data_IF_447614270508
#
_entry.id   IF_447614270508
#
_cell.length_a   1.000
_cell.length_b   1.000
_cell.length_c   1.000
_cell.angle_alpha   90.00
_cell.angle_beta   90.00
_cell.angle_gamma   90.00
#
_symmetry.space_group_name_H-M   'P 1'
#
loop_
_entity.id
_entity.type
_entity.pdbx_description
1 polymer ?
2 non-polymer ?
3 non-polymer ?
4 non-polymer ?
5 non-polymer ?
6 water ?
#
# COMPACT_ATOMS: atom_id res chain seq x y z
N UNK A 27 1.53 -3.77 -5.64
CA UNK A 27 1.98 -2.43 -5.30
C UNK A 27 1.88 -2.15 -3.79
N UNK A 28 1.18 -3.02 -3.04
CA UNK A 28 1.38 -2.95 -1.58
C UNK A 28 2.87 -2.94 -1.26
N UNK A 29 3.26 -2.16 -0.25
CA UNK A 29 4.67 -2.00 0.08
C UNK A 29 4.88 -1.94 1.58
N UNK A 30 6.07 -1.52 1.98
CA UNK A 30 6.43 -1.47 3.40
C UNK A 30 5.86 -0.26 4.09
N UNK A 31 6.31 -0.04 5.32
CA UNK A 31 5.76 1.01 6.17
C UNK A 31 6.08 2.41 5.65
N UNK A 32 7.33 2.62 5.24
CA UNK A 32 7.76 3.93 4.74
C UNK A 32 6.87 4.41 3.59
N UNK A 33 6.73 3.56 2.57
CA UNK A 33 5.93 3.90 1.40
C UNK A 33 4.44 3.92 1.70
N UNK A 34 4.04 3.27 2.78
CA UNK A 34 2.63 3.22 3.16
C UNK A 34 2.25 4.48 3.94
N UNK A 35 3.17 4.96 4.77
CA UNK A 35 2.92 6.13 5.58
C UNK A 35 2.79 7.39 4.73
N UNK A 36 3.72 7.58 3.80
CA UNK A 36 3.73 8.74 2.95
C UNK A 36 2.51 8.74 2.05
N UNK A 37 2.11 7.56 1.59
CA UNK A 37 0.91 7.42 0.78
C UNK A 37 -0.34 7.74 1.60
N UNK A 38 -0.32 7.34 2.87
CA UNK A 38 -1.44 7.58 3.77
C UNK A 38 -1.51 9.04 4.19
N UNK A 39 -0.34 9.65 4.40
CA UNK A 39 -0.28 11.07 4.75
C UNK A 39 -0.86 11.92 3.61
N UNK A 40 -0.38 11.69 2.40
CA UNK A 40 -0.84 12.43 1.24
C UNK A 40 -2.36 12.38 1.13
N UNK A 41 -2.92 11.17 1.23
CA UNK A 41 -4.36 10.99 1.13
C UNK A 41 -5.12 11.69 2.25
N UNK A 42 -4.48 11.80 3.41
CA UNK A 42 -5.07 12.50 4.53
C UNK A 42 -5.06 14.00 4.32
N UNK A 43 -3.93 14.51 3.87
CA UNK A 43 -3.78 15.94 3.60
C UNK A 43 -4.76 16.40 2.53
N UNK A 44 -4.87 15.62 1.45
CA UNK A 44 -5.73 16.00 0.32
C UNK A 44 -7.22 15.96 0.68
N UNK A 45 -7.59 15.10 1.62
CA UNK A 45 -8.97 15.07 2.11
C UNK A 45 -9.10 15.96 3.35
N UNK A 46 -8.02 16.67 3.66
CA UNK A 46 -7.99 17.59 4.78
C UNK A 46 -9.04 18.69 4.75
N UNK A 47 -9.11 19.47 3.66
CA UNK A 47 -8.24 19.32 2.51
C UNK A 47 -7.18 20.40 2.44
N UNK A 48 -5.96 19.98 2.14
CA UNK A 48 -4.81 20.87 2.10
C UNK A 48 -4.96 21.94 1.02
N UNK A 49 -5.37 21.53 -0.18
CA UNK A 49 -5.46 22.44 -1.32
C UNK A 49 -6.40 23.62 -1.06
N UNK A 50 -7.54 23.34 -0.43
CA UNK A 50 -8.46 24.41 -0.06
C UNK A 50 -7.81 25.33 0.95
N UNK A 51 -7.11 24.75 1.92
CA UNK A 51 -6.36 25.52 2.90
C UNK A 51 -5.29 26.37 2.21
N UNK A 52 -4.73 25.85 1.12
CA UNK A 52 -3.70 26.57 0.36
C UNK A 52 -4.27 27.56 -0.65
N UNK A 53 -5.58 27.51 -0.86
CA UNK A 53 -6.25 28.49 -1.70
C UNK A 53 -6.78 29.64 -0.85
N UNK A 54 -7.17 29.32 0.38
CA UNK A 54 -7.75 30.31 1.27
C UNK A 54 -6.76 30.86 2.30
N UNK A 55 -5.51 31.05 1.91
CA UNK A 55 -4.56 31.71 2.80
C UNK A 55 -4.89 33.19 2.81
N UNK A 56 -4.89 33.81 4.00
CA UNK A 56 -5.17 35.24 4.12
C UNK A 56 -3.89 36.05 3.96
N UNK A 57 -3.36 36.10 2.74
CA UNK A 57 -2.08 36.77 2.51
C UNK A 57 -2.17 38.28 2.70
N UNK A 58 -3.31 38.87 2.36
CA UNK A 58 -3.50 40.31 2.49
C UNK A 58 -3.77 40.71 3.94
N UNK A 59 -4.57 39.92 4.64
CA UNK A 59 -4.80 40.11 6.05
C UNK A 59 -3.51 40.52 6.75
N UNK A 60 -2.41 39.90 6.32
CA UNK A 60 -1.12 40.12 6.96
C UNK A 60 -0.20 41.00 6.11
N UNK A 61 -0.21 40.78 4.80
CA UNK A 61 0.65 41.54 3.89
C UNK A 61 0.14 42.97 3.75
N UNK A 73 4.16 57.09 3.14
CA UNK A 73 2.72 57.09 2.89
C UNK A 73 2.07 55.88 3.56
N UNK A 74 2.18 54.72 2.93
CA UNK A 74 1.70 53.47 3.50
C UNK A 74 0.16 53.42 3.63
N UNK A 75 -0.34 53.62 4.84
CA UNK A 75 -1.77 53.46 5.12
C UNK A 75 -2.61 54.56 4.50
N UNK A 76 -2.01 55.72 4.26
CA UNK A 76 -2.74 56.83 3.67
C UNK A 76 -3.39 56.38 2.36
N UNK A 77 -2.64 55.60 1.59
CA UNK A 77 -3.14 55.06 0.34
C UNK A 77 -4.23 54.02 0.57
N UNK A 78 -3.98 53.12 1.51
CA UNK A 78 -4.97 52.11 1.88
C UNK A 78 -6.28 52.79 2.26
N UNK A 79 -6.17 53.95 2.89
CA UNK A 79 -7.33 54.70 3.35
C UNK A 79 -7.96 55.49 2.21
N UNK A 80 -7.12 56.09 1.37
CA UNK A 80 -7.60 56.92 0.26
C UNK A 80 -8.36 56.08 -0.77
N UNK A 81 -7.88 54.85 -0.98
CA UNK A 81 -8.50 53.96 -1.96
C UNK A 81 -9.83 53.43 -1.45
N UNK A 82 -9.87 53.03 -0.18
CA UNK A 82 -11.08 52.52 0.44
C UNK A 82 -12.12 53.63 0.54
N UNK A 83 -11.68 54.80 0.97
CA UNK A 83 -12.55 55.97 1.06
C UNK A 83 -12.88 56.49 -0.34
N UNK A 84 -12.02 56.17 -1.31
CA UNK A 84 -12.20 56.59 -2.68
C UNK A 84 -13.60 56.34 -3.20
N UNK A 85 -14.30 55.37 -2.60
CA UNK A 85 -15.66 55.07 -2.98
C UNK A 85 -15.87 54.96 -4.47
N UNK A 87 -12.59 51.47 -4.94
CA UNK A 87 -11.96 50.41 -5.73
C UNK A 87 -10.56 50.78 -6.17
N UNK A 88 -9.58 50.00 -5.71
CA UNK A 88 -8.18 50.23 -6.05
C UNK A 88 -7.25 49.32 -5.28
N UNK A 89 -6.06 49.84 -4.95
CA UNK A 89 -5.07 49.08 -4.19
C UNK A 89 -4.58 47.93 -5.07
N UNK A 90 -3.61 47.16 -4.57
CA UNK A 90 -3.22 45.92 -5.21
C UNK A 90 -4.06 44.77 -4.68
N UNK A 91 -4.15 43.70 -5.47
CA UNK A 91 -4.88 42.51 -5.08
C UNK A 91 -4.01 41.29 -5.31
N UNK A 92 -4.21 40.24 -4.51
CA UNK A 92 -3.43 39.03 -4.66
C UNK A 92 -4.31 37.79 -4.61
N UNK A 93 -4.25 36.99 -5.67
CA UNK A 93 -5.04 35.79 -5.79
C UNK A 93 -4.18 34.55 -5.61
N UNK A 94 -4.71 33.57 -4.87
CA UNK A 94 -4.02 32.31 -4.67
C UNK A 94 -4.71 31.22 -5.46
N UNK A 95 -3.99 30.62 -6.40
CA UNK A 95 -4.55 29.56 -7.24
C UNK A 95 -3.52 28.47 -7.50
N UNK A 96 -3.95 27.39 -8.15
CA UNK A 96 -3.11 26.25 -8.46
C UNK A 96 -2.33 25.73 -7.28
N UNK A 97 -3.03 25.49 -6.20
CA UNK A 97 -2.39 24.85 -5.04
C UNK A 97 -2.12 23.38 -5.34
N UNK A 98 -0.96 22.87 -4.95
CA UNK A 98 -0.63 21.48 -5.26
C UNK A 98 0.26 20.82 -4.21
N UNK A 99 0.15 19.50 -4.13
CA UNK A 99 0.97 18.71 -3.23
C UNK A 99 1.89 17.83 -4.08
N UNK A 100 3.15 17.75 -3.69
CA UNK A 100 4.12 16.92 -4.42
C UNK A 100 4.55 15.73 -3.56
N UNK A 101 5.30 14.81 -4.16
CA UNK A 101 5.74 13.60 -3.46
C UNK A 101 6.42 13.91 -2.14
N UNK A 102 5.87 13.36 -1.06
CA UNK A 102 6.45 13.56 0.25
C UNK A 102 7.83 12.93 0.31
N UNK A 103 8.68 13.44 1.19
CA UNK A 103 9.95 12.82 1.47
C UNK A 103 9.89 12.20 2.85
N UNK A 104 10.71 11.17 3.07
CA UNK A 104 10.78 10.52 4.36
C UNK A 104 12.22 10.21 4.71
N UNK A 105 12.62 10.61 5.91
CA UNK A 105 13.95 10.29 6.40
C UNK A 105 13.86 9.85 7.86
N UNK A 106 14.66 8.86 8.22
CA UNK A 106 14.65 8.32 9.58
C UNK A 106 15.97 8.63 10.27
N UNK A 107 15.90 8.98 11.55
CA UNK A 107 17.10 9.27 12.32
C UNK A 107 18.04 8.07 12.34
N UNK A 108 19.35 8.31 12.46
CA UNK A 108 20.35 7.23 12.53
C UNK A 108 20.10 6.30 13.72
N UNK A 109 19.64 6.83 14.84
CA UNK A 109 19.37 6.02 16.02
C UNK A 109 18.09 5.20 15.82
N UNK A 110 17.25 5.63 14.89
CA UNK A 110 16.08 4.86 14.49
C UNK A 110 14.79 5.19 15.23
N UNK A 111 14.84 6.14 16.15
CA UNK A 111 13.68 6.42 17.00
C UNK A 111 12.82 7.59 16.52
N UNK A 112 13.25 8.27 15.46
CA UNK A 112 12.55 9.48 15.01
C UNK A 112 12.36 9.49 13.49
N UNK A 113 11.27 10.11 13.06
CA UNK A 113 10.91 10.17 11.66
C UNK A 113 10.72 11.64 11.26
N UNK A 114 11.19 12.00 10.08
CA UNK A 114 11.02 13.36 9.57
C UNK A 114 10.43 13.37 8.17
N UNK A 115 9.16 13.74 8.08
CA UNK A 115 8.49 13.87 6.79
C UNK A 115 8.57 15.31 6.29
N UNK A 116 8.97 15.46 5.03
CA UNK A 116 8.99 16.77 4.39
C UNK A 116 7.82 16.85 3.40
N UNK A 117 7.10 17.97 3.44
CA UNK A 117 5.88 18.11 2.66
C UNK A 117 6.00 19.25 1.65
N UNK A 118 6.50 18.94 0.45
CA UNK A 118 6.65 19.95 -0.61
C UNK A 118 5.31 20.56 -1.02
N UNK A 119 5.22 21.88 -0.97
CA UNK A 119 3.98 22.59 -1.26
C UNK A 119 4.17 23.54 -2.43
N UNK A 120 3.08 23.80 -3.14
CA UNK A 120 3.13 24.70 -4.28
C UNK A 120 1.90 25.58 -4.40
N UNK A 121 2.11 26.84 -4.76
CA UNK A 121 1.01 27.76 -5.04
C UNK A 121 1.45 28.80 -6.07
N UNK A 122 0.48 29.39 -6.74
CA UNK A 122 0.75 30.53 -7.60
C UNK A 122 0.10 31.78 -7.01
N UNK A 123 0.81 32.89 -7.09
CA UNK A 123 0.29 34.16 -6.60
C UNK A 123 0.08 35.10 -7.77
N UNK A 124 -1.19 35.45 -8.02
CA UNK A 124 -1.51 36.42 -9.06
C UNK A 124 -1.59 37.81 -8.44
N UNK A 125 -0.61 38.65 -8.75
CA UNK A 125 -0.58 40.02 -8.26
C UNK A 125 -1.23 40.95 -9.27
N UNK A 126 -2.35 41.55 -8.88
CA UNK A 126 -3.08 42.47 -9.74
C UNK A 126 -3.34 43.80 -9.04
N UNK A 127 -3.86 44.76 -9.81
CA UNK A 127 -4.35 46.01 -9.23
C UNK A 127 -5.69 46.34 -9.86
N UNK A 128 -6.78 46.22 -9.08
CA UNK A 128 -8.14 46.49 -9.58
C UNK A 128 -8.28 47.92 -10.07
N UNK A 129 -7.51 48.84 -9.50
CA UNK A 129 -7.54 50.25 -9.88
C UNK A 129 -7.46 50.42 -11.39
N UNK A 130 -6.33 50.02 -11.96
CA UNK A 130 -6.11 50.09 -13.40
C UNK A 130 -6.74 48.89 -14.10
N UNK A 131 -7.06 47.85 -13.35
CA UNK A 131 -7.69 46.67 -13.89
C UNK A 131 -6.71 45.83 -14.70
N UNK A 132 -5.47 45.75 -14.22
CA UNK A 132 -4.43 45.01 -14.92
C UNK A 132 -3.71 44.05 -13.98
N UNK A 133 -3.06 43.05 -14.55
CA UNK A 133 -2.25 42.11 -13.78
C UNK A 133 -0.77 42.42 -13.97
N UNK A 134 -0.07 42.67 -12.86
CA UNK A 134 1.31 43.14 -12.92
C UNK A 134 2.32 42.01 -12.82
N UNK A 135 2.10 41.09 -11.89
CA UNK A 135 3.03 40.00 -11.64
C UNK A 135 2.32 38.67 -11.45
N UNK A 136 2.92 37.61 -12.01
CA UNK A 136 2.47 36.25 -11.77
C UNK A 136 3.63 35.44 -11.20
N UNK A 137 3.49 35.00 -9.95
CA UNK A 137 4.57 34.30 -9.27
C UNK A 137 4.25 32.82 -9.04
N UNK A 138 5.26 31.98 -9.23
CA UNK A 138 5.19 30.59 -8.82
C UNK A 138 5.92 30.43 -7.50
N UNK A 139 5.28 29.77 -6.53
CA UNK A 139 5.84 29.63 -5.20
C UNK A 139 5.97 28.16 -4.79
N UNK A 140 7.14 27.80 -4.27
CA UNK A 140 7.37 26.46 -3.74
C UNK A 140 7.82 26.56 -2.29
N UNK A 141 7.37 25.65 -1.44
CA UNK A 141 7.73 25.66 -0.03
C UNK A 141 7.60 24.29 0.60
N UNK A 142 8.49 23.98 1.54
CA UNK A 142 8.50 22.67 2.18
C UNK A 142 8.16 22.82 3.66
N UNK A 143 7.33 21.90 4.14
CA UNK A 143 7.02 21.81 5.57
C UNK A 143 7.64 20.54 6.15
N UNK A 144 8.55 20.71 7.10
CA UNK A 144 9.25 19.57 7.70
C UNK A 144 8.60 19.16 9.01
N UNK A 145 7.82 18.09 8.97
CA UNK A 145 7.17 17.56 10.16
C UNK A 145 8.01 16.43 10.76
N UNK A 146 8.27 16.52 12.06
CA UNK A 146 8.91 15.43 12.78
C UNK A 146 7.84 14.57 13.44
N UNK A 147 7.91 13.26 13.25
CA UNK A 147 6.94 12.33 13.82
C UNK A 147 7.57 11.54 14.96
N UNK A 148 6.96 11.62 16.14
CA UNK A 148 7.48 10.94 17.32
C UNK A 148 6.55 9.83 17.80
N UNK A 149 7.10 8.91 18.59
CA UNK A 149 6.30 7.89 19.26
C UNK A 149 6.21 8.24 20.75
N UNK A 150 4.99 8.38 21.24
CA UNK A 150 4.76 8.86 22.61
C UNK A 150 3.68 8.04 23.30
N UNK A 151 3.71 8.02 24.63
CA UNK A 151 2.78 7.21 25.40
C UNK A 151 1.77 8.04 26.20
N UNK A 152 0.51 7.66 26.07
CA UNK A 152 -0.57 8.25 26.85
C UNK A 152 -1.74 7.28 26.82
N UNK A 153 -1.50 6.04 27.22
CA UNK A 153 -2.53 5.03 27.18
C UNK A 153 -2.77 4.60 25.73
N UNK A 157 -3.20 9.28 18.88
CA UNK A 157 -3.16 8.52 20.13
C UNK A 157 -1.73 8.18 20.55
N UNK A 158 -0.93 7.71 19.61
CA UNK A 158 0.38 7.14 19.92
C UNK A 158 1.49 7.68 19.03
N UNK A 159 1.23 7.78 17.74
CA UNK A 159 2.18 8.36 16.79
C UNK A 159 1.84 9.82 16.57
N UNK A 160 2.70 10.72 17.06
CA UNK A 160 2.33 12.12 17.21
C UNK A 160 3.28 13.08 16.50
N UNK A 161 2.79 14.27 16.19
CA UNK A 161 3.58 15.32 15.57
C UNK A 161 4.51 15.99 16.56
N UNK A 162 5.79 16.06 16.22
CA UNK A 162 6.76 16.81 16.99
C UNK A 162 6.83 18.24 16.50
N UNK A 163 7.95 18.61 15.90
CA UNK A 163 8.10 19.95 15.31
C UNK A 163 7.59 20.01 13.87
N UNK A 164 6.62 20.89 13.66
CA UNK A 164 6.20 21.24 12.31
C UNK A 164 6.74 22.61 11.98
N UNK A 165 7.55 22.70 10.95
CA UNK A 165 8.16 23.97 10.58
C UNK A 165 8.36 24.06 9.08
N UNK A 166 8.68 25.25 8.63
CA UNK A 166 9.04 25.47 7.23
C UNK A 166 10.53 25.20 7.05
N UNK A 167 10.87 24.31 6.13
CA UNK A 167 12.26 23.99 5.88
C UNK A 167 12.98 25.26 5.43
N UNK A 168 14.15 25.53 6.01
CA UNK A 168 14.90 26.70 5.56
C UNK A 168 15.43 26.52 4.13
N UNK A 169 15.34 27.57 3.31
CA UNK A 169 15.82 27.52 1.94
C UNK A 169 14.85 26.84 0.98
N UNK A 170 13.61 26.61 1.40
CA UNK A 170 12.66 25.86 0.59
C UNK A 170 11.86 26.80 -0.29
N UNK A 171 11.89 28.08 0.05
CA UNK A 171 10.98 29.05 -0.54
C UNK A 171 11.58 29.58 -1.82
N UNK A 172 11.05 29.11 -2.94
CA UNK A 172 11.52 29.53 -4.24
C UNK A 172 10.42 30.28 -4.96
N UNK A 173 10.63 31.58 -5.12
CA UNK A 173 9.69 32.42 -5.84
C UNK A 173 10.25 32.67 -7.23
N UNK A 174 9.44 32.42 -8.25
CA UNK A 174 9.89 32.57 -9.63
C UNK A 174 8.89 33.40 -10.44
N UNK A 175 9.40 34.15 -11.41
CA UNK A 175 8.56 35.00 -12.23
C UNK A 175 7.91 34.19 -13.35
N UNK A 176 6.59 34.21 -13.39
CA UNK A 176 5.83 33.47 -14.39
C UNK A 176 5.40 34.39 -15.52
N UNK A 177 4.83 35.54 -15.16
CA UNK A 177 4.40 36.51 -16.14
C UNK A 177 4.41 37.92 -15.52
N UNK A 178 4.36 38.93 -16.37
CA UNK A 178 4.34 40.32 -15.90
C UNK A 178 3.81 41.27 -16.97
N UNK A 179 3.09 42.30 -16.51
CA UNK A 179 2.54 43.29 -17.42
C UNK A 179 3.61 43.84 -18.36
N UNK A 180 4.79 44.09 -17.80
CA UNK A 180 5.90 44.62 -18.58
C UNK A 180 7.18 44.73 -17.76
N UNK A 181 8.22 45.32 -18.36
CA UNK A 181 9.54 45.47 -17.72
C UNK A 181 9.53 46.30 -16.44
N UNK A 182 8.54 47.17 -16.27
CA UNK A 182 8.54 48.12 -15.16
C UNK A 182 8.26 47.43 -13.82
N UNK A 183 7.10 46.74 -13.70
CA UNK A 183 6.81 46.04 -12.44
C UNK A 183 7.88 44.99 -12.10
N UNK A 184 8.52 44.45 -13.12
CA UNK A 184 9.52 43.41 -12.93
C UNK A 184 10.83 43.98 -12.39
N UNK A 185 11.21 45.16 -12.90
CA UNK A 185 12.45 45.80 -12.49
C UNK A 185 12.25 46.70 -11.27
N UNK A 186 11.00 47.03 -10.97
CA UNK A 186 10.72 48.01 -9.94
C UNK A 186 9.83 47.56 -8.79
N UNK A 187 9.25 46.37 -8.89
CA UNK A 187 8.32 45.91 -7.87
C UNK A 187 8.67 44.53 -7.32
N UNK A 188 8.96 43.59 -8.22
CA UNK A 188 9.20 42.20 -7.85
C UNK A 188 10.06 42.08 -6.58
N UNK A 189 11.34 42.42 -6.69
CA UNK A 189 12.29 42.23 -5.59
C UNK A 189 11.75 42.75 -4.25
N UNK A 190 11.07 43.89 -4.29
CA UNK A 190 10.47 44.45 -3.08
C UNK A 190 9.37 43.52 -2.59
N UNK A 191 8.62 42.96 -3.54
CA UNK A 191 7.51 42.08 -3.23
C UNK A 191 7.99 40.76 -2.64
N UNK A 192 8.87 40.07 -3.36
CA UNK A 192 9.38 38.78 -2.91
C UNK A 192 10.04 38.95 -1.55
N UNK A 193 10.67 40.10 -1.35
CA UNK A 193 11.37 40.39 -0.11
C UNK A 193 10.47 40.27 1.11
N UNK A 194 9.26 40.82 1.02
CA UNK A 194 8.32 40.76 2.13
C UNK A 194 7.78 39.34 2.20
N UNK A 195 7.65 38.71 1.04
CA UNK A 195 7.13 37.35 0.95
C UNK A 195 8.06 36.36 1.65
N UNK A 196 9.37 36.56 1.50
CA UNK A 196 10.35 35.71 2.18
C UNK A 196 10.28 35.88 3.70
N UNK A 197 9.51 36.87 4.14
CA UNK A 197 9.42 37.18 5.56
C UNK A 197 8.08 36.82 6.17
N UNK A 198 7.06 36.65 5.33
CA UNK A 198 5.71 36.44 5.82
C UNK A 198 5.15 35.04 5.54
N UNK A 199 5.36 34.55 4.32
CA UNK A 199 4.74 33.30 3.89
C UNK A 199 5.08 32.10 4.77
N UNK A 200 6.37 31.77 4.87
CA UNK A 200 6.80 30.57 5.60
C UNK A 200 6.07 30.36 6.93
N UNK A 201 6.01 31.40 7.76
CA UNK A 201 5.33 31.29 9.05
C UNK A 201 3.82 31.21 8.88
N UNK A 202 3.33 31.70 7.75
CA UNK A 202 1.91 31.63 7.45
C UNK A 202 1.50 30.21 7.09
N UNK A 203 2.21 29.65 6.12
CA UNK A 203 1.94 28.29 5.65
C UNK A 203 2.09 27.29 6.79
N UNK A 204 3.22 27.35 7.49
CA UNK A 204 3.45 26.50 8.65
C UNK A 204 2.26 26.51 9.58
N UNK A 205 1.75 27.71 9.88
CA UNK A 205 0.66 27.86 10.82
C UNK A 205 -0.66 27.31 10.30
N UNK A 206 -0.83 27.30 8.98
CA UNK A 206 -2.07 26.85 8.38
C UNK A 206 -2.09 25.35 8.08
N UNK A 207 -0.98 24.90 7.49
CA UNK A 207 -0.70 23.49 7.22
C UNK A 207 -0.45 22.65 8.45
N UNK A 208 0.27 23.22 9.42
CA UNK A 208 0.83 22.46 10.54
C UNK A 208 -0.25 21.80 11.36
N UNK A 209 -1.40 22.58 11.58
CA UNK A 209 -2.44 21.88 12.36
C UNK A 209 -2.93 20.62 11.65
N UNK A 210 -3.07 20.72 10.32
CA UNK A 210 -3.73 19.67 9.55
C UNK A 210 -2.97 18.34 9.67
N UNK A 211 -1.65 18.38 9.48
CA UNK A 211 -0.85 17.15 9.48
C UNK A 211 -1.01 16.41 10.80
N UNK A 212 -1.22 17.15 11.88
CA UNK A 212 -1.42 16.55 13.18
C UNK A 212 -2.75 15.83 13.22
N UNK A 213 -3.76 16.45 12.63
CA UNK A 213 -5.08 15.84 12.50
C UNK A 213 -4.99 14.58 11.63
N UNK A 214 -4.03 14.55 10.70
CA UNK A 214 -3.84 13.42 9.82
C UNK A 214 -3.06 12.30 10.51
N UNK A 215 -2.10 12.67 11.35
CA UNK A 215 -1.34 11.67 12.11
C UNK A 215 -2.28 10.88 13.02
N UNK A 216 -3.15 11.59 13.73
CA UNK A 216 -4.19 10.95 14.52
C UNK A 216 -5.40 10.71 13.63
N UNK A 217 -5.57 9.47 13.19
CA UNK A 217 -6.55 9.15 12.17
C UNK A 217 -5.94 8.23 11.13
N UNK A 218 -4.63 8.05 11.20
CA UNK A 218 -3.95 7.09 10.35
C UNK A 218 -4.42 5.68 10.69
N UNK A 219 -4.19 4.75 9.78
CA UNK A 219 -4.59 3.37 9.98
C UNK A 219 -4.02 2.85 11.30
N UNK A 220 -4.89 2.28 12.12
CA UNK A 220 -4.52 1.80 13.45
C UNK A 220 -3.34 0.84 13.39
N UNK A 221 -3.43 -0.12 12.47
CA UNK A 221 -2.43 -1.17 12.37
C UNK A 221 -1.13 -0.64 11.78
N UNK A 222 -1.24 0.33 10.88
CA UNK A 222 -0.07 0.97 10.28
C UNK A 222 0.72 1.69 11.37
N UNK A 223 0.02 2.46 12.20
CA UNK A 223 0.64 3.19 13.29
C UNK A 223 1.36 2.21 14.23
N UNK A 224 0.64 1.19 14.67
CA UNK A 224 1.18 0.19 15.59
C UNK A 224 2.51 -0.37 15.10
N UNK A 225 2.56 -0.74 13.82
CA UNK A 225 3.77 -1.33 13.24
C UNK A 225 4.92 -0.31 13.21
N UNK A 226 4.63 0.91 12.77
CA UNK A 226 5.65 1.95 12.68
C UNK A 226 6.22 2.30 14.05
N UNK A 227 5.37 2.27 15.08
CA UNK A 227 5.83 2.56 16.43
C UNK A 227 6.87 1.53 16.86
N UNK A 228 6.54 0.25 16.69
CA UNK A 228 7.46 -0.84 17.02
C UNK A 228 8.86 -0.60 16.48
N UNK A 229 8.93 -0.26 15.20
CA UNK A 229 10.22 -0.09 14.52
C UNK A 229 11.01 1.05 15.14
N UNK A 230 10.31 2.11 15.55
CA UNK A 230 10.96 3.25 16.16
C UNK A 230 11.43 2.94 17.58
N UNK A 231 10.55 2.36 18.38
CA UNK A 231 10.88 2.01 19.76
C UNK A 231 12.15 1.16 19.83
N UNK A 232 12.31 0.26 18.87
CA UNK A 232 13.48 -0.63 18.85
C UNK A 232 14.58 -0.09 17.93
N UNK A 233 14.46 1.17 17.51
CA UNK A 233 15.45 1.81 16.66
C UNK A 233 15.81 0.98 15.45
N UNK A 234 14.82 0.59 14.67
CA UNK A 234 15.04 -0.23 13.48
C UNK A 234 14.73 0.58 12.23
N UNK A 235 15.56 0.41 11.20
CA UNK A 235 15.44 1.18 9.97
C UNK A 235 14.45 0.53 9.00
N UNK A 236 13.46 1.31 8.56
CA UNK A 236 12.53 0.85 7.53
C UNK A 236 12.44 1.85 6.37
N UNK A 237 13.16 2.96 6.49
CA UNK A 237 13.26 3.94 5.42
C UNK A 237 14.66 3.88 4.83
N UNK A 238 14.79 3.24 3.67
CA UNK A 238 16.09 3.04 3.04
C UNK A 238 16.11 3.61 1.62
N UNK B 27 -6.73 1.63 1.83
CA UNK B 27 -5.96 0.50 1.32
C UNK B 27 -4.59 0.37 1.98
N UNK B 28 -3.93 1.50 2.23
CA UNK B 28 -2.66 1.49 2.98
C UNK B 28 -2.81 0.92 4.38
N UNK B 29 -2.20 -0.24 4.64
CA UNK B 29 -2.23 -0.84 5.98
C UNK B 29 -0.82 -1.13 6.47
N UNK B 30 -0.74 -1.93 7.54
CA UNK B 30 0.54 -2.34 8.10
C UNK B 30 1.10 -3.52 7.32
N UNK B 31 2.04 -4.23 7.93
CA UNK B 31 2.73 -5.31 7.24
C UNK B 31 1.83 -6.53 7.02
N UNK B 32 1.17 -6.98 8.08
CA UNK B 32 0.26 -8.13 7.96
C UNK B 32 -0.71 -7.94 6.81
N UNK B 33 -1.51 -6.89 6.89
CA UNK B 33 -2.48 -6.59 5.86
C UNK B 33 -1.83 -6.48 4.49
N UNK B 34 -0.69 -5.81 4.41
CA UNK B 34 0.01 -5.63 3.15
C UNK B 34 0.48 -6.96 2.58
N UNK B 35 0.97 -7.84 3.44
CA UNK B 35 1.49 -9.13 3.02
C UNK B 35 0.40 -9.98 2.36
N UNK B 36 -0.78 -10.01 2.97
CA UNK B 36 -1.88 -10.82 2.46
C UNK B 36 -2.29 -10.37 1.06
N UNK B 37 -2.49 -9.06 0.90
CA UNK B 37 -2.87 -8.51 -0.40
C UNK B 37 -1.79 -8.79 -1.43
N UNK B 38 -0.53 -8.63 -1.03
CA UNK B 38 0.60 -8.86 -1.91
C UNK B 38 0.62 -10.31 -2.38
N UNK B 39 0.37 -11.24 -1.46
CA UNK B 39 0.33 -12.67 -1.80
C UNK B 39 -0.82 -12.98 -2.74
N UNK B 40 -1.99 -12.43 -2.45
CA UNK B 40 -3.19 -12.70 -3.25
C UNK B 40 -2.98 -12.24 -4.69
N UNK B 41 -2.51 -11.00 -4.86
CA UNK B 41 -2.24 -10.47 -6.19
C UNK B 41 -1.13 -11.28 -6.86
N UNK B 42 -0.12 -11.64 -6.10
CA UNK B 42 1.00 -12.41 -6.60
C UNK B 42 0.61 -13.79 -7.07
N UNK B 43 -0.25 -14.45 -6.30
CA UNK B 43 -0.72 -15.79 -6.65
C UNK B 43 -1.62 -15.76 -7.88
N UNK B 44 -2.61 -14.87 -7.86
CA UNK B 44 -3.56 -14.77 -8.96
C UNK B 44 -2.87 -14.44 -10.29
N UNK B 45 -1.83 -13.62 -10.22
CA UNK B 45 -1.07 -13.27 -11.42
C UNK B 45 0.05 -14.30 -11.62
N UNK B 46 0.03 -15.34 -10.79
CA UNK B 46 1.03 -16.39 -10.81
C UNK B 46 1.10 -17.24 -12.06
N UNK B 47 -0.03 -17.71 -12.59
CA UNK B 47 -1.36 -17.46 -12.07
C UNK B 47 -2.02 -18.70 -11.51
N UNK B 48 -2.38 -18.64 -10.24
CA UNK B 48 -2.86 -19.80 -9.49
C UNK B 48 -4.02 -20.55 -10.15
N UNK B 49 -5.05 -19.81 -10.55
CA UNK B 49 -6.27 -20.44 -11.06
C UNK B 49 -5.97 -21.43 -12.18
N UNK B 50 -5.12 -21.03 -13.13
CA UNK B 50 -4.77 -21.90 -14.23
C UNK B 50 -4.11 -23.18 -13.76
N UNK B 51 -3.27 -23.07 -12.72
CA UNK B 51 -2.57 -24.22 -12.18
C UNK B 51 -3.55 -25.24 -11.62
N UNK B 52 -4.59 -24.76 -10.94
CA UNK B 52 -5.58 -25.64 -10.34
C UNK B 52 -6.41 -26.36 -11.39
N UNK B 53 -6.74 -25.65 -12.47
CA UNK B 53 -7.51 -26.25 -13.56
C UNK B 53 -6.69 -27.31 -14.29
N UNK B 54 -5.39 -27.05 -14.45
CA UNK B 54 -4.53 -27.94 -15.22
C UNK B 54 -3.90 -29.06 -14.39
N UNK B 55 -4.42 -29.29 -13.18
CA UNK B 55 -3.91 -30.38 -12.35
C UNK B 55 -4.07 -31.71 -13.06
N UNK B 56 -3.05 -32.59 -12.96
CA UNK B 56 -3.09 -33.91 -13.59
C UNK B 56 -3.74 -34.95 -12.69
N UNK B 57 -5.03 -34.79 -12.39
CA UNK B 57 -5.73 -35.72 -11.52
C UNK B 57 -5.72 -37.15 -12.07
N UNK B 58 -5.98 -37.27 -13.37
CA UNK B 58 -6.07 -38.59 -14.00
C UNK B 58 -4.73 -39.30 -14.00
N UNK B 59 -3.73 -38.67 -14.63
CA UNK B 59 -2.39 -39.25 -14.66
C UNK B 59 -2.00 -39.68 -13.25
N UNK B 60 -2.42 -40.87 -12.86
CA UNK B 60 -2.17 -41.40 -11.52
C UNK B 60 -3.10 -42.58 -11.25
N UNK B 75 -5.89 -52.18 -12.22
CA UNK B 75 -4.68 -52.57 -12.93
C UNK B 75 -5.04 -53.30 -14.22
N UNK B 76 -5.71 -54.44 -14.08
CA UNK B 76 -6.15 -55.22 -15.23
C UNK B 76 -7.09 -54.37 -16.10
N UNK B 77 -8.08 -53.77 -15.45
CA UNK B 77 -9.06 -52.93 -16.14
C UNK B 77 -8.38 -51.73 -16.79
N UNK B 78 -7.31 -51.24 -16.16
CA UNK B 78 -6.59 -50.08 -16.66
C UNK B 78 -5.87 -50.40 -17.97
N UNK B 79 -5.13 -51.50 -17.99
CA UNK B 79 -4.35 -51.88 -19.17
C UNK B 79 -5.24 -52.32 -20.32
N UNK B 80 -6.41 -52.87 -20.00
CA UNK B 80 -7.34 -53.35 -21.01
C UNK B 80 -7.74 -52.21 -21.96
N UNK B 81 -8.16 -51.10 -21.38
CA UNK B 81 -8.61 -49.94 -22.16
C UNK B 81 -7.54 -49.48 -23.15
N UNK B 82 -6.28 -49.62 -22.76
CA UNK B 82 -5.17 -49.20 -23.62
C UNK B 82 -5.14 -50.03 -24.90
N UNK B 83 -5.45 -51.32 -24.79
CA UNK B 83 -5.41 -52.22 -25.94
C UNK B 83 -6.81 -52.49 -26.47
N UNK B 84 -7.12 -51.90 -27.62
CA UNK B 84 -8.43 -52.06 -28.23
C UNK B 84 -8.51 -51.31 -29.55
N UNK B 85 -8.30 -50.00 -29.49
CA UNK B 85 -8.41 -49.15 -30.65
C UNK B 85 -9.75 -48.43 -30.69
N UNK B 86 -9.82 -47.28 -30.05
CA UNK B 86 -11.04 -46.48 -30.04
C UNK B 86 -11.86 -46.66 -28.78
N UNK B 87 -11.39 -46.08 -27.68
CA UNK B 87 -12.13 -46.12 -26.41
C UNK B 87 -11.38 -45.33 -25.34
N UNK B 88 -12.12 -44.55 -24.56
CA UNK B 88 -11.55 -43.88 -23.40
C UNK B 88 -12.48 -44.01 -22.20
N UNK B 89 -11.94 -44.57 -21.12
CA UNK B 89 -12.73 -44.96 -19.96
C UNK B 89 -13.53 -43.83 -19.31
N UNK B 90 -12.84 -42.83 -18.77
CA UNK B 90 -13.50 -41.74 -18.05
C UNK B 90 -12.61 -40.50 -18.08
N UNK B 91 -13.22 -39.34 -17.89
CA UNK B 91 -12.47 -38.08 -17.89
C UNK B 91 -12.95 -37.19 -16.76
N UNK B 92 -12.02 -36.43 -16.18
CA UNK B 92 -12.36 -35.46 -15.14
C UNK B 92 -11.94 -34.06 -15.56
N UNK B 93 -12.84 -33.11 -15.37
CA UNK B 93 -12.53 -31.71 -15.60
C UNK B 93 -12.52 -30.95 -14.28
N UNK B 94 -11.62 -29.98 -14.17
CA UNK B 94 -11.56 -29.13 -12.99
C UNK B 94 -11.98 -27.73 -13.38
N UNK B 95 -12.99 -27.21 -12.70
CA UNK B 95 -13.59 -25.94 -13.06
C UNK B 95 -13.85 -25.08 -11.83
N UNK B 96 -14.21 -23.82 -12.06
CA UNK B 96 -14.49 -22.88 -10.97
C UNK B 96 -13.38 -22.90 -9.93
N UNK B 97 -12.14 -22.69 -10.37
CA UNK B 97 -11.02 -22.48 -9.45
C UNK B 97 -11.20 -21.16 -8.71
N UNK B 98 -11.04 -21.16 -7.39
CA UNK B 98 -11.25 -19.93 -6.63
C UNK B 98 -10.29 -19.80 -5.46
N UNK B 99 -9.87 -18.57 -5.18
CA UNK B 99 -8.95 -18.27 -4.11
C UNK B 99 -9.70 -17.47 -3.04
N UNK B 100 -9.69 -17.95 -1.80
CA UNK B 100 -10.40 -17.27 -0.73
C UNK B 100 -9.46 -16.38 0.09
N UNK B 101 -10.01 -15.71 1.09
CA UNK B 101 -9.23 -14.79 1.91
C UNK B 101 -8.11 -15.53 2.64
N UNK B 102 -6.89 -15.04 2.49
CA UNK B 102 -5.75 -15.64 3.16
C UNK B 102 -5.89 -15.42 4.67
N UNK B 103 -5.36 -16.35 5.44
CA UNK B 103 -5.33 -16.21 6.88
C UNK B 103 -3.91 -16.02 7.33
N UNK B 104 -3.69 -15.19 8.34
CA UNK B 104 -2.35 -14.96 8.85
C UNK B 104 -2.29 -15.23 10.34
N UNK B 105 -1.23 -15.89 10.76
CA UNK B 105 -1.00 -16.14 12.18
C UNK B 105 0.50 -16.03 12.42
N UNK B 106 0.88 -15.56 13.61
CA UNK B 106 2.28 -15.42 13.95
C UNK B 106 2.62 -16.28 15.17
N UNK B 107 3.77 -16.93 15.11
CA UNK B 107 4.22 -17.80 16.19
C UNK B 107 4.22 -17.02 17.50
N UNK B 108 4.29 -17.73 18.64
CA UNK B 108 4.18 -17.05 19.93
C UNK B 108 5.41 -16.19 20.23
N UNK B 109 6.58 -16.71 19.88
CA UNK B 109 7.83 -15.97 20.05
C UNK B 109 7.91 -14.79 19.07
N UNK B 110 7.04 -14.79 18.07
CA UNK B 110 7.04 -13.76 17.05
C UNK B 110 8.12 -13.87 15.98
N UNK B 111 8.71 -15.05 15.83
CA UNK B 111 9.79 -15.22 14.84
C UNK B 111 9.33 -15.95 13.57
N UNK B 112 8.26 -16.74 13.65
CA UNK B 112 7.75 -17.43 12.46
C UNK B 112 6.34 -16.96 12.12
N UNK B 113 5.95 -17.16 10.86
CA UNK B 113 4.69 -16.67 10.36
C UNK B 113 4.00 -17.81 9.61
N UNK B 114 2.69 -17.95 9.79
CA UNK B 114 1.96 -19.03 9.13
C UNK B 114 0.76 -18.51 8.36
N UNK B 115 0.87 -18.53 7.04
CA UNK B 115 -0.19 -18.03 6.16
C UNK B 115 -1.02 -19.19 5.59
N UNK B 116 -2.34 -19.01 5.63
CA UNK B 116 -3.27 -20.05 5.21
C UNK B 116 -3.87 -19.71 3.85
N UNK B 117 -3.71 -20.62 2.90
CA UNK B 117 -4.14 -20.39 1.51
C UNK B 117 -5.32 -21.30 1.16
N UNK B 118 -6.54 -20.87 1.51
CA UNK B 118 -7.75 -21.64 1.18
C UNK B 118 -8.07 -21.68 -0.30
N UNK B 119 -8.34 -22.88 -0.80
CA UNK B 119 -8.55 -23.10 -2.23
C UNK B 119 -9.86 -23.83 -2.50
N UNK B 120 -10.37 -23.69 -3.72
CA UNK B 120 -11.61 -24.32 -4.10
C UNK B 120 -11.66 -24.67 -5.58
N UNK B 121 -12.22 -25.84 -5.90
CA UNK B 121 -12.35 -26.27 -7.28
C UNK B 121 -13.63 -27.08 -7.47
N UNK B 122 -14.04 -27.23 -8.73
CA UNK B 122 -15.19 -28.07 -9.05
C UNK B 122 -14.76 -29.18 -10.00
N UNK B 123 -15.13 -30.42 -9.67
CA UNK B 123 -14.77 -31.56 -10.50
C UNK B 123 -15.99 -32.15 -11.20
N UNK B 124 -16.00 -32.06 -12.53
CA UNK B 124 -17.04 -32.69 -13.33
C UNK B 124 -16.52 -34.01 -13.88
N UNK B 125 -17.21 -35.10 -13.55
CA UNK B 125 -16.81 -36.42 -14.00
C UNK B 125 -17.66 -36.87 -15.19
N UNK B 126 -16.99 -37.28 -16.25
CA UNK B 126 -17.66 -37.74 -17.47
C UNK B 126 -17.13 -39.10 -17.90
N UNK B 127 -17.93 -39.83 -18.66
CA UNK B 127 -17.46 -41.04 -19.33
C UNK B 127 -17.50 -40.72 -20.82
N UNK B 128 -16.31 -40.60 -21.45
CA UNK B 128 -16.23 -40.35 -22.90
C UNK B 128 -16.70 -41.56 -23.71
N UNK B 129 -16.53 -42.75 -23.14
CA UNK B 129 -17.09 -43.96 -23.74
C UNK B 129 -18.54 -43.69 -24.18
N UNK B 130 -19.49 -43.70 -23.26
CA UNK B 130 -20.80 -43.15 -23.61
C UNK B 130 -20.52 -41.66 -23.73
N UNK B 131 -21.48 -40.90 -24.23
CA UNK B 131 -21.28 -39.46 -24.34
C UNK B 131 -21.80 -38.72 -23.13
N UNK B 132 -21.93 -39.42 -22.01
CA UNK B 132 -22.63 -38.84 -20.87
C UNK B 132 -21.75 -38.14 -19.83
N UNK B 133 -22.37 -37.20 -19.12
CA UNK B 133 -21.78 -36.67 -17.90
C UNK B 133 -22.04 -37.68 -16.80
N UNK B 134 -21.55 -37.41 -15.60
CA UNK B 134 -21.74 -38.34 -14.49
C UNK B 134 -22.15 -37.63 -13.22
N UNK B 135 -21.24 -36.86 -12.63
CA UNK B 135 -21.56 -36.06 -11.44
C UNK B 135 -20.66 -34.84 -11.34
N UNK B 136 -21.03 -33.93 -10.45
CA UNK B 136 -20.24 -32.73 -10.21
C UNK B 136 -19.82 -32.68 -8.75
N UNK B 137 -18.59 -32.24 -8.49
CA UNK B 137 -18.07 -32.20 -7.13
C UNK B 137 -17.54 -30.82 -6.76
N UNK B 138 -17.70 -30.47 -5.48
CA UNK B 138 -17.10 -29.27 -4.92
C UNK B 138 -15.99 -29.65 -3.97
N UNK B 139 -14.77 -29.24 -4.25
CA UNK B 139 -13.62 -29.59 -3.44
C UNK B 139 -12.96 -28.35 -2.83
N UNK B 140 -12.84 -28.34 -1.50
CA UNK B 140 -12.20 -27.26 -0.79
C UNK B 140 -10.96 -27.78 -0.06
N UNK B 141 -9.82 -27.14 -0.28
CA UNK B 141 -8.57 -27.58 0.32
C UNK B 141 -7.74 -26.40 0.81
N UNK B 142 -7.04 -26.60 1.92
CA UNK B 142 -6.24 -25.54 2.55
C UNK B 142 -4.76 -25.85 2.45
N UNK B 143 -3.97 -24.86 2.04
CA UNK B 143 -2.52 -25.00 2.03
C UNK B 143 -1.90 -24.04 3.04
N UNK B 144 -0.96 -24.55 3.83
CA UNK B 144 -0.34 -23.76 4.88
C UNK B 144 1.14 -23.54 4.61
N UNK B 145 1.50 -22.30 4.30
CA UNK B 145 2.89 -21.92 4.10
C UNK B 145 3.45 -21.27 5.35
N UNK B 146 4.56 -21.81 5.84
CA UNK B 146 5.27 -21.20 6.97
C UNK B 146 6.35 -20.26 6.45
N UNK B 147 6.43 -19.06 7.02
CA UNK B 147 7.39 -18.06 6.56
C UNK B 147 8.34 -17.67 7.69
N UNK B 148 9.64 -17.76 7.39
CA UNK B 148 10.67 -17.61 8.41
C UNK B 148 11.67 -16.52 8.05
N UNK B 149 12.40 -16.05 9.05
CA UNK B 149 13.49 -15.10 8.84
C UNK B 149 14.74 -15.64 9.52
N UNK B 150 15.78 -15.89 8.73
CA UNK B 150 17.01 -16.47 9.26
C UNK B 150 18.18 -15.54 8.98
N UNK B 151 19.11 -15.46 9.93
CA UNK B 151 20.27 -14.58 9.77
C UNK B 151 21.46 -15.36 9.22
N UNK B 152 22.07 -14.81 8.18
CA UNK B 152 23.25 -15.40 7.56
C UNK B 152 24.50 -15.14 8.41
N UNK B 153 25.45 -16.05 8.32
CA UNK B 153 26.71 -15.91 9.06
C UNK B 153 27.45 -14.63 8.65
N UNK B 154 26.97 -14.00 7.57
CA UNK B 154 27.57 -12.77 7.08
C UNK B 154 26.71 -11.55 7.40
N UNK B 155 25.83 -11.70 8.37
CA UNK B 155 24.99 -10.60 8.84
C UNK B 155 23.85 -10.28 7.88
N UNK B 156 23.72 -11.04 6.80
CA UNK B 156 22.63 -10.85 5.86
C UNK B 156 21.40 -11.61 6.34
N UNK B 157 20.24 -10.99 6.20
CA UNK B 157 19.00 -11.63 6.62
C UNK B 157 18.12 -11.97 5.42
N UNK B 158 17.86 -13.26 5.22
CA UNK B 158 17.00 -13.66 4.12
C UNK B 158 15.68 -14.24 4.64
N UNK B 159 14.62 -13.97 3.88
CA UNK B 159 13.31 -14.50 4.18
C UNK B 159 13.15 -15.81 3.43
N UNK B 160 12.78 -16.87 4.14
CA UNK B 160 12.75 -18.21 3.56
C UNK B 160 11.38 -18.86 3.69
N UNK B 161 11.01 -19.66 2.70
CA UNK B 161 9.71 -20.33 2.69
C UNK B 161 9.70 -21.49 3.68
N UNK B 162 10.28 -22.62 3.27
CA UNK B 162 10.25 -23.86 4.05
C UNK B 162 9.44 -23.81 5.33
N UNK B 163 8.29 -24.49 5.39
CA UNK B 163 7.83 -25.41 4.36
C UNK B 163 6.39 -25.12 3.96
N UNK B 164 5.96 -25.73 2.88
CA UNK B 164 4.55 -25.70 2.49
C UNK B 164 3.96 -27.11 2.48
N UNK B 165 2.76 -27.22 3.01
CA UNK B 165 2.09 -28.50 3.12
C UNK B 165 0.60 -28.31 2.99
N UNK B 166 -0.08 -29.27 2.38
CA UNK B 166 -1.53 -29.28 2.43
C UNK B 166 -1.87 -29.41 3.91
N UNK B 167 -2.83 -28.62 4.38
CA UNK B 167 -3.17 -28.63 5.80
C UNK B 167 -3.99 -29.89 6.13
N UNK B 168 -3.52 -30.70 7.08
CA UNK B 168 -4.28 -31.87 7.55
C UNK B 168 -5.68 -31.49 8.04
N UNK B 169 -6.69 -32.23 7.58
CA UNK B 169 -8.06 -31.99 8.00
C UNK B 169 -8.70 -30.85 7.22
N UNK B 170 -8.12 -30.54 6.07
CA UNK B 170 -8.60 -29.43 5.24
C UNK B 170 -9.52 -29.91 4.15
N UNK B 171 -9.12 -30.99 3.49
CA UNK B 171 -9.86 -31.52 2.36
C UNK B 171 -11.32 -31.75 2.72
N UNK B 172 -12.21 -31.15 1.94
CA UNK B 172 -13.64 -31.39 2.08
C UNK B 172 -14.25 -31.62 0.70
N UNK B 173 -15.24 -32.51 0.65
CA UNK B 173 -15.79 -32.98 -0.61
C UNK B 173 -17.32 -32.99 -0.51
N UNK B 174 -17.98 -32.46 -1.54
CA UNK B 174 -19.43 -32.36 -1.53
C UNK B 174 -20.03 -32.72 -2.89
N UNK B 175 -21.28 -33.16 -2.87
CA UNK B 175 -21.98 -33.56 -4.09
C UNK B 175 -22.89 -32.44 -4.55
N UNK B 176 -22.81 -32.11 -5.84
CA UNK B 176 -23.66 -31.06 -6.42
C UNK B 176 -24.95 -31.66 -6.96
N UNK B 182 -27.33 -42.62 -12.92
CA UNK B 182 -28.62 -42.54 -12.25
C UNK B 182 -28.44 -42.72 -10.74
N UNK B 183 -27.72 -43.77 -10.34
CA UNK B 183 -27.37 -44.00 -8.94
C UNK B 183 -26.11 -43.23 -8.55
N UNK B 184 -24.94 -43.84 -8.71
CA UNK B 184 -23.67 -43.14 -8.57
C UNK B 184 -23.18 -43.04 -7.12
N UNK B 185 -23.90 -43.66 -6.19
CA UNK B 185 -23.50 -43.61 -4.79
C UNK B 185 -22.25 -44.45 -4.53
N UNK B 186 -22.06 -45.49 -5.34
CA UNK B 186 -20.95 -46.41 -5.17
C UNK B 186 -19.61 -45.77 -5.47
N UNK B 187 -19.43 -45.33 -6.71
CA UNK B 187 -18.17 -44.69 -7.12
C UNK B 187 -17.86 -43.46 -6.28
N UNK B 188 -18.89 -42.79 -5.79
CA UNK B 188 -18.70 -41.57 -5.01
C UNK B 188 -17.73 -41.82 -3.85
N UNK B 189 -17.89 -42.95 -3.18
CA UNK B 189 -17.01 -43.32 -2.08
C UNK B 189 -15.64 -43.72 -2.61
N UNK B 190 -15.60 -44.17 -3.87
CA UNK B 190 -14.35 -44.53 -4.52
C UNK B 190 -13.60 -43.27 -4.97
N UNK B 191 -14.32 -42.35 -5.60
CA UNK B 191 -13.74 -41.08 -6.01
C UNK B 191 -13.31 -40.30 -4.77
N UNK B 192 -14.14 -40.34 -3.74
CA UNK B 192 -13.86 -39.63 -2.49
C UNK B 192 -12.61 -40.22 -1.83
N UNK B 193 -12.47 -41.53 -1.88
CA UNK B 193 -11.36 -42.21 -1.25
C UNK B 193 -10.02 -41.88 -1.91
N UNK B 194 -10.00 -41.96 -3.24
CA UNK B 194 -8.77 -41.71 -3.99
C UNK B 194 -8.39 -40.22 -3.91
N UNK B 195 -9.38 -39.35 -4.07
CA UNK B 195 -9.16 -37.92 -3.90
C UNK B 195 -8.58 -37.64 -2.52
N UNK B 196 -9.05 -38.38 -1.52
CA UNK B 196 -8.64 -38.16 -0.14
C UNK B 196 -7.19 -38.54 0.11
N UNK B 197 -6.62 -39.37 -0.76
CA UNK B 197 -5.28 -39.88 -0.57
C UNK B 197 -4.31 -39.42 -1.66
N UNK B 198 -4.81 -38.60 -2.59
CA UNK B 198 -4.00 -38.16 -3.72
C UNK B 198 -4.00 -36.63 -3.88
N UNK B 199 -5.17 -36.03 -3.84
CA UNK B 199 -5.31 -34.60 -4.16
C UNK B 199 -4.37 -33.73 -3.34
N UNK B 200 -4.50 -33.77 -2.00
CA UNK B 200 -3.73 -32.86 -1.13
C UNK B 200 -2.25 -32.73 -1.53
N UNK B 201 -1.61 -33.86 -1.84
CA UNK B 201 -0.19 -33.83 -2.22
C UNK B 201 -0.01 -33.27 -3.62
N UNK B 202 -1.01 -33.49 -4.48
CA UNK B 202 -0.96 -32.97 -5.84
C UNK B 202 -1.06 -31.45 -5.82
N UNK B 203 -2.00 -30.93 -5.05
CA UNK B 203 -2.18 -29.49 -4.93
C UNK B 203 -0.96 -28.85 -4.26
N UNK B 204 -0.53 -29.44 -3.15
CA UNK B 204 0.68 -28.98 -2.48
C UNK B 204 1.85 -28.92 -3.46
N UNK B 205 1.94 -29.95 -4.30
CA UNK B 205 3.03 -30.07 -5.24
C UNK B 205 3.03 -29.01 -6.32
N UNK B 206 1.85 -28.56 -6.72
CA UNK B 206 1.72 -27.60 -7.80
C UNK B 206 1.59 -26.16 -7.33
N UNK B 207 1.12 -25.96 -6.10
CA UNK B 207 0.83 -24.63 -5.60
C UNK B 207 2.01 -24.02 -4.86
N UNK B 208 2.64 -24.80 -3.98
CA UNK B 208 3.64 -24.23 -3.10
C UNK B 208 4.95 -23.90 -3.84
N UNK B 209 5.19 -24.53 -5.00
CA UNK B 209 6.25 -24.00 -5.83
C UNK B 209 5.96 -22.55 -6.24
N UNK B 210 4.69 -22.26 -6.50
CA UNK B 210 4.27 -20.92 -6.90
C UNK B 210 4.51 -19.92 -5.78
N UNK B 211 3.92 -20.18 -4.61
CA UNK B 211 4.01 -19.24 -3.49
C UNK B 211 5.47 -18.85 -3.27
N UNK B 212 6.36 -19.82 -3.43
CA UNK B 212 7.79 -19.58 -3.30
C UNK B 212 8.26 -18.56 -4.34
N UNK B 213 7.72 -18.66 -5.54
CA UNK B 213 7.99 -17.69 -6.59
C UNK B 213 7.51 -16.30 -6.18
N UNK B 214 6.30 -16.26 -5.60
CA UNK B 214 5.68 -15.00 -5.19
C UNK B 214 6.49 -14.31 -4.10
N UNK B 215 6.95 -15.08 -3.11
CA UNK B 215 7.71 -14.52 -1.99
C UNK B 215 9.01 -13.86 -2.45
N UNK B 216 9.68 -14.49 -3.41
CA UNK B 216 10.88 -13.89 -4.00
C UNK B 216 10.55 -12.53 -4.58
N UNK B 217 9.47 -12.46 -5.34
CA UNK B 217 9.13 -11.28 -6.11
C UNK B 217 8.37 -10.22 -5.34
N UNK B 218 8.20 -10.41 -4.03
CA UNK B 218 7.53 -9.41 -3.20
C UNK B 218 8.27 -8.08 -3.25
N UNK B 219 7.59 -7.03 -2.81
CA UNK B 219 8.20 -5.70 -2.78
C UNK B 219 9.40 -5.71 -1.84
N UNK B 220 10.50 -5.14 -2.29
CA UNK B 220 11.77 -5.22 -1.58
C UNK B 220 11.66 -4.68 -0.16
N UNK B 221 10.94 -3.58 -0.01
CA UNK B 221 10.86 -2.90 1.28
C UNK B 221 9.81 -3.55 2.18
N UNK B 222 8.78 -4.17 1.58
CA UNK B 222 7.79 -4.91 2.35
C UNK B 222 8.46 -6.09 3.04
N UNK B 223 9.31 -6.79 2.29
CA UNK B 223 10.00 -7.96 2.80
C UNK B 223 10.99 -7.55 3.89
N UNK B 224 11.82 -6.56 3.60
CA UNK B 224 12.82 -6.10 4.57
C UNK B 224 12.19 -5.67 5.88
N UNK B 225 11.00 -5.08 5.82
CA UNK B 225 10.29 -4.63 7.01
C UNK B 225 9.74 -5.81 7.80
N UNK B 226 9.10 -6.75 7.10
CA UNK B 226 8.56 -7.94 7.74
C UNK B 226 9.65 -8.76 8.39
N UNK B 227 10.72 -8.97 7.62
CA UNK B 227 11.84 -9.76 8.06
C UNK B 227 12.48 -9.21 9.33
N UNK B 228 12.70 -7.91 9.35
CA UNK B 228 13.27 -7.24 10.52
C UNK B 228 12.43 -7.48 11.76
N UNK B 229 11.11 -7.52 11.58
CA UNK B 229 10.19 -7.65 12.70
C UNK B 229 10.07 -9.09 13.19
N UNK B 230 10.26 -10.05 12.29
CA UNK B 230 10.24 -11.46 12.67
C UNK B 230 11.54 -11.84 13.36
N UNK B 231 12.67 -11.42 12.79
CA UNK B 231 13.97 -11.80 13.33
C UNK B 231 14.28 -11.07 14.64
N UNK B 232 13.47 -10.08 14.98
CA UNK B 232 13.60 -9.41 16.27
C UNK B 232 12.40 -9.74 17.17
N UNK B 233 11.61 -10.73 16.75
CA UNK B 233 10.49 -11.21 17.52
C UNK B 233 9.52 -10.12 17.94
N UNK B 234 8.86 -9.51 16.96
CA UNK B 234 7.92 -8.42 17.23
C UNK B 234 6.58 -8.64 16.54
N UNK B 235 5.51 -8.65 17.34
CA UNK B 235 4.17 -8.93 16.83
C UNK B 235 3.66 -7.80 15.94
N UNK B 236 3.13 -8.17 14.78
CA UNK B 236 2.45 -7.20 13.91
C UNK B 236 1.22 -7.82 13.24
N UNK B 237 0.73 -8.92 13.80
CA UNK B 237 -0.40 -9.63 13.22
C UNK B 237 -1.58 -9.64 14.19
N UNK B 238 -2.72 -9.15 13.72
CA UNK B 238 -3.92 -9.09 14.56
C UNK B 238 -5.05 -9.91 13.93
X LIG C 1 18.18 -2.00 11.33
X LIG C 1 18.22 -2.28 12.71
X LIG C 1 19.29 -1.39 10.71
X LIG C 1 17.04 -2.31 10.58
X LIG D 1 11.94 46.61 -6.51
X LIG E 1 0.86 39.06 -15.43
X LIG F 1 11.35 29.62 4.34
X LIG F 1 11.15 28.75 5.42
X LIG F 1 12.75 29.41 3.79
X LIG F 1 12.66 28.66 2.61
X LIG F 1 13.38 30.76 3.49
X LIG F 1 14.22 30.61 2.38
#
# INVERSE_FOLDING_TARGET
SNAQFGGLPVPLDQTLPLNVNPALPLSPTGLAGSLTNALSNGLLSGGLLGILENLPLLDILKPGGGTSGGLLGGLLGKVTSVIPGLNNVIDIKVTDPQLLELGLVQSPDGHRLYVTIPLGIKLQVNTPLVGASLLRLAVKLDITAEILAVRDKQERIHLVLGDCTHSPGSLQISLLDGLGPLPIQGLLDSLTGILNKVLPELVQGNVCPLVNEVLRGLDITLVHDIVNMLIHGLQFVIKV
SNAQFGGLPVPLDQTLPLNVNPALPLSPTGLAGSLTNALSNGLLSGGLLGILENLPLLDILKPGGGTSGGLLGGLLGKVTSVIPGLNNVIDIKVTDPQLLELGLVQSPDGHRLYVTIPLGIKLQVNTPLVGASLLRLAVKLDITAEILAVRDKQERIHLVLGDCTHSPGSLQISLLDGLGPLPIQGLLDSLTGILNKVLPELVQGNVCPLVNEVLRGLDITLVHDIVNMLIHGLQFVIKV
NO3 N O1 O2 O3
NH4 N
NA NA
GOL C1 O1 C2 O2 C3 O3
#
